data_IF_328971480065
#
_entry.id   IF_328971480065
#
_cell.length_a   1.000
_cell.length_b   1.000
_cell.length_c   1.000
_cell.angle_alpha   90.00
_cell.angle_beta   90.00
_cell.angle_gamma   90.00
#
_symmetry.space_group_name_H-M   'P 1'
#
loop_
_entity.id
_entity.type
_entity.pdbx_description
1 polymer ?
2 non-polymer ?
3 non-polymer ?
4 water ?
#
# COMPACT_ATOMS: atom_id res chain seq x y z
N UNK A 2 15.60 12.29 10.03
CA UNK A 2 15.95 11.26 9.02
C UNK A 2 14.81 10.91 8.06
N UNK A 3 13.60 11.37 8.38
CA UNK A 3 12.42 11.11 7.57
C UNK A 3 11.64 12.40 7.33
N UNK A 4 11.56 12.83 6.07
CA UNK A 4 10.83 14.03 5.72
C UNK A 4 9.55 13.62 5.02
N UNK A 5 8.43 14.14 5.53
CA UNK A 5 7.12 13.83 4.97
C UNK A 5 6.44 15.12 4.51
N UNK A 6 5.86 15.09 3.32
CA UNK A 6 5.15 16.26 2.80
C UNK A 6 3.65 16.00 2.92
N UNK A 7 2.91 16.97 3.47
CA UNK A 7 1.46 16.84 3.61
C UNK A 7 0.77 17.94 2.82
N UNK A 8 -0.15 17.54 1.95
CA UNK A 8 -0.93 18.47 1.12
C UNK A 8 -2.40 18.17 1.39
N UNK A 9 -3.05 19.09 2.12
CA UNK A 9 -4.46 18.98 2.49
C UNK A 9 -5.02 20.38 2.71
N UNK A 10 -6.11 20.68 2.02
CA UNK A 10 -6.75 22.00 2.10
C UNK A 10 -7.57 22.27 3.38
N UNK A 11 -8.10 21.22 4.03
CA UNK A 11 -8.83 21.41 5.29
C UNK A 11 -7.77 21.57 6.37
N UNK A 12 -7.41 22.83 6.63
CA UNK A 12 -6.36 23.19 7.59
C UNK A 12 -6.31 22.38 8.89
N UNK A 13 -7.42 22.38 9.62
CA UNK A 13 -7.48 21.65 10.89
C UNK A 13 -7.13 20.16 10.72
N UNK A 14 -7.64 19.51 9.67
CA UNK A 14 -7.32 18.11 9.42
C UNK A 14 -5.84 18.02 9.06
N UNK A 15 -5.40 18.89 8.15
CA UNK A 15 -4.01 18.90 7.76
C UNK A 15 -3.13 19.02 9.00
N UNK A 16 -3.49 19.90 9.93
CA UNK A 16 -2.68 20.07 11.15
C UNK A 16 -2.74 18.82 12.04
N UNK A 17 -3.91 18.19 12.07
CA UNK A 17 -4.10 16.99 12.86
C UNK A 17 -3.14 15.92 12.34
N UNK A 18 -3.13 15.74 11.03
CA UNK A 18 -2.27 14.76 10.39
C UNK A 18 -0.80 15.06 10.68
N UNK A 19 -0.42 16.31 10.51
CA UNK A 19 0.95 16.76 10.75
C UNK A 19 1.45 16.48 12.17
N UNK A 20 0.62 16.81 13.17
CA UNK A 20 1.02 16.58 14.56
C UNK A 20 1.24 15.10 14.81
N UNK A 21 0.36 14.28 14.27
CA UNK A 21 0.49 12.84 14.44
C UNK A 21 1.81 12.34 13.85
N UNK A 22 2.15 12.84 12.67
CA UNK A 22 3.38 12.43 12.00
C UNK A 22 4.62 12.91 12.78
N UNK A 23 4.57 14.14 13.27
CA UNK A 23 5.68 14.70 14.03
C UNK A 23 5.88 13.91 15.32
N UNK A 24 4.80 13.36 15.84
CA UNK A 24 4.85 12.58 17.08
C UNK A 24 5.59 11.26 16.84
N UNK A 25 5.72 10.90 15.56
CA UNK A 25 6.45 9.69 15.15
C UNK A 25 7.91 10.09 14.96
N UNK A 26 8.19 11.38 15.16
CA UNK A 26 9.53 11.93 15.03
C UNK A 26 9.92 12.13 13.56
N UNK A 27 8.96 12.52 12.73
CA UNK A 27 9.23 12.76 11.32
C UNK A 27 9.23 14.26 11.08
N UNK A 28 10.03 14.71 10.12
CA UNK A 28 10.07 16.12 9.78
C UNK A 28 8.89 16.30 8.85
N UNK A 29 7.98 17.19 9.19
CA UNK A 29 6.81 17.38 8.36
C UNK A 29 6.58 18.79 7.82
N UNK A 30 6.43 18.89 6.51
CA UNK A 30 6.12 20.15 5.86
C UNK A 30 4.70 20.02 5.39
N UNK A 31 3.86 21.01 5.72
CA UNK A 31 2.46 20.97 5.34
C UNK A 31 2.03 22.11 4.41
N UNK A 32 1.23 21.77 3.41
CA UNK A 32 0.71 22.73 2.45
C UNK A 32 -0.80 22.66 2.50
N UNK A 33 -1.44 23.82 2.41
CA UNK A 33 -2.89 23.90 2.46
C UNK A 33 -3.52 24.13 1.10
N UNK A 34 -2.72 24.04 0.04
CA UNK A 34 -3.24 24.23 -1.31
C UNK A 34 -2.38 23.49 -2.33
N UNK A 35 -2.95 23.21 -3.50
CA UNK A 35 -2.22 22.49 -4.52
C UNK A 35 -1.12 23.29 -5.22
N UNK A 36 -1.09 24.59 -4.99
CA UNK A 36 -0.07 25.42 -5.61
C UNK A 36 1.26 25.17 -4.94
N UNK A 37 1.30 25.38 -3.64
CA UNK A 37 2.54 25.15 -2.91
C UNK A 37 2.83 23.66 -2.87
N UNK A 38 1.76 22.87 -2.87
CA UNK A 38 1.92 21.43 -2.85
C UNK A 38 2.77 20.98 -4.02
N UNK A 39 2.38 21.40 -5.21
CA UNK A 39 3.09 21.09 -6.43
C UNK A 39 4.56 21.52 -6.30
N UNK A 40 4.76 22.79 -5.95
CA UNK A 40 6.09 23.34 -5.79
C UNK A 40 6.98 22.51 -4.86
N UNK A 41 6.46 22.19 -3.68
CA UNK A 41 7.18 21.42 -2.67
C UNK A 41 7.47 20.01 -3.15
N UNK A 42 6.48 19.40 -3.80
CA UNK A 42 6.63 18.04 -4.29
C UNK A 42 7.59 17.94 -5.47
N UNK A 43 7.82 19.06 -6.16
CA UNK A 43 8.72 19.05 -7.31
C UNK A 43 10.07 19.67 -7.03
N UNK A 44 10.22 20.36 -5.92
CA UNK A 44 11.50 21.00 -5.65
C UNK A 44 12.21 20.58 -4.38
N UNK A 45 11.46 19.98 -3.46
CA UNK A 45 12.07 19.56 -2.22
C UNK A 45 12.07 18.05 -2.08
N UNK A 46 13.13 17.49 -1.48
CA UNK A 46 13.27 16.05 -1.28
C UNK A 46 12.45 15.54 -0.10
N UNK A 47 11.66 14.49 -0.33
CA UNK A 47 10.84 13.91 0.73
C UNK A 47 10.96 12.40 0.71
N UNK A 48 10.57 11.76 1.80
CA UNK A 48 10.60 10.31 1.87
C UNK A 48 9.22 9.77 1.54
N UNK A 49 8.20 10.57 1.88
CA UNK A 49 6.81 10.20 1.59
C UNK A 49 5.98 11.45 1.36
N UNK A 50 5.02 11.35 0.45
CA UNK A 50 4.13 12.46 0.14
C UNK A 50 2.70 12.01 0.35
N UNK A 51 2.03 12.62 1.33
CA UNK A 51 0.64 12.32 1.63
C UNK A 51 -0.16 13.36 0.88
N UNK A 52 -0.96 12.89 -0.06
CA UNK A 52 -1.69 13.77 -0.93
C UNK A 52 -3.22 13.72 -0.94
N UNK A 53 -3.84 14.88 -0.70
CA UNK A 53 -5.30 15.00 -0.77
C UNK A 53 -5.56 15.15 -2.27
N UNK A 54 -6.75 14.82 -2.73
CA UNK A 54 -7.05 14.97 -4.15
C UNK A 54 -7.58 16.36 -4.44
N UNK A 55 -8.83 16.62 -4.07
CA UNK A 55 -9.47 17.90 -4.29
C UNK A 55 -8.78 19.01 -3.53
N UNK A 56 -8.01 19.80 -4.27
CA UNK A 56 -7.25 20.91 -3.73
C UNK A 56 -7.33 22.12 -4.64
N UNK A 57 -7.06 23.32 -4.11
CA UNK A 57 -7.09 24.57 -4.87
C UNK A 57 -5.94 24.61 -5.86
N UNK A 58 -6.20 25.19 -7.04
CA UNK A 58 -5.20 25.35 -8.10
C UNK A 58 -4.87 24.03 -8.78
N UNK A 59 -4.14 23.16 -8.09
CA UNK A 59 -3.78 21.85 -8.64
C UNK A 59 -4.34 20.75 -7.77
N UNK A 60 -4.93 19.73 -8.38
CA UNK A 60 -5.47 18.62 -7.63
C UNK A 60 -4.41 17.54 -7.42
N UNK A 61 -4.68 16.63 -6.49
CA UNK A 61 -3.74 15.57 -6.18
C UNK A 61 -3.31 14.80 -7.42
N UNK A 62 -4.22 14.63 -8.38
CA UNK A 62 -3.92 13.90 -9.61
C UNK A 62 -2.73 14.56 -10.34
N UNK A 63 -2.88 15.86 -10.61
CA UNK A 63 -1.87 16.67 -11.29
C UNK A 63 -0.54 16.64 -10.55
N UNK A 64 -0.58 16.78 -9.23
CA UNK A 64 0.65 16.76 -8.45
C UNK A 64 1.38 15.43 -8.64
N UNK A 65 0.65 14.32 -8.52
CA UNK A 65 1.28 13.02 -8.69
C UNK A 65 1.91 12.84 -10.07
N UNK A 66 1.15 13.07 -11.13
CA UNK A 66 1.66 12.95 -12.48
C UNK A 66 2.86 13.85 -12.75
N UNK A 67 2.83 15.08 -12.25
CA UNK A 67 3.96 16.00 -12.47
C UNK A 67 5.21 15.44 -11.79
N UNK A 68 5.03 14.83 -10.62
CA UNK A 68 6.16 14.23 -9.91
C UNK A 68 6.73 13.08 -10.76
N UNK A 69 5.86 12.19 -11.22
CA UNK A 69 6.33 11.05 -12.01
C UNK A 69 6.92 11.50 -13.33
N UNK A 70 6.29 12.49 -13.95
CA UNK A 70 6.77 13.01 -15.21
C UNK A 70 8.13 13.69 -15.07
N UNK A 71 8.45 14.10 -13.85
CA UNK A 71 9.71 14.76 -13.55
C UNK A 71 10.76 13.81 -12.98
N UNK A 72 10.46 12.52 -12.93
CA UNK A 72 11.42 11.56 -12.42
C UNK A 72 11.46 11.42 -10.90
N UNK A 73 10.58 12.13 -10.20
CA UNK A 73 10.51 12.06 -8.74
C UNK A 73 9.69 10.81 -8.38
N UNK A 74 10.36 9.75 -7.97
CA UNK A 74 9.69 8.49 -7.64
C UNK A 74 9.34 8.37 -6.17
N UNK A 75 9.32 9.49 -5.45
CA UNK A 75 9.00 9.47 -4.03
C UNK A 75 7.68 8.75 -3.76
N UNK A 76 7.64 7.93 -2.69
CA UNK A 76 6.42 7.21 -2.36
C UNK A 76 5.26 8.16 -2.12
N UNK A 77 4.14 7.89 -2.76
CA UNK A 77 2.97 8.72 -2.60
C UNK A 77 1.80 7.99 -2.00
N UNK A 78 1.16 8.64 -1.04
CA UNK A 78 -0.02 8.09 -0.39
C UNK A 78 -1.13 9.11 -0.57
N UNK A 79 -2.24 8.70 -1.16
CA UNK A 79 -3.34 9.63 -1.31
C UNK A 79 -4.35 9.42 -0.18
N UNK A 80 -4.78 10.54 0.42
CA UNK A 80 -5.77 10.58 1.51
C UNK A 80 -6.84 11.53 1.00
N UNK A 81 -8.01 11.04 0.69
CA UNK A 81 -9.06 11.79 0.03
C UNK A 81 -10.46 11.24 0.29
N UNK A 82 -11.44 12.11 0.12
CA UNK A 82 -12.86 11.78 0.29
C UNK A 82 -13.36 10.99 -0.91
N UNK A 83 -12.58 10.96 -1.99
CA UNK A 83 -12.99 10.19 -3.16
C UNK A 83 -12.65 8.77 -2.77
N UNK A 84 -13.60 8.11 -2.12
CA UNK A 84 -13.43 6.75 -1.61
C UNK A 84 -13.82 5.59 -2.50
N UNK A 85 -14.66 5.84 -3.50
CA UNK A 85 -15.11 4.77 -4.40
C UNK A 85 -13.91 3.99 -4.95
N UNK A 86 -14.06 2.68 -5.02
CA UNK A 86 -12.98 1.81 -5.50
C UNK A 86 -12.40 2.25 -6.84
N UNK A 87 -13.26 2.74 -7.74
CA UNK A 87 -12.83 3.21 -9.05
C UNK A 87 -11.76 4.30 -8.90
N UNK A 88 -11.92 5.15 -7.88
CA UNK A 88 -10.97 6.21 -7.63
C UNK A 88 -9.67 5.62 -7.08
N UNK A 89 -9.79 4.64 -6.20
CA UNK A 89 -8.64 3.99 -5.61
C UNK A 89 -7.77 3.43 -6.73
N UNK A 90 -8.41 2.76 -7.69
CA UNK A 90 -7.70 2.19 -8.81
C UNK A 90 -7.04 3.29 -9.63
N UNK A 91 -7.79 4.36 -9.88
CA UNK A 91 -7.24 5.46 -10.66
C UNK A 91 -5.96 6.00 -10.04
N UNK A 92 -5.99 6.29 -8.74
CA UNK A 92 -4.79 6.81 -8.09
C UNK A 92 -3.60 5.87 -8.16
N UNK A 93 -3.86 4.60 -7.85
CA UNK A 93 -2.81 3.59 -7.87
C UNK A 93 -2.27 3.39 -9.29
N UNK A 94 -3.15 3.16 -10.25
CA UNK A 94 -2.71 2.96 -11.64
C UNK A 94 -1.87 4.11 -12.16
N UNK A 95 -2.17 5.30 -11.67
CA UNK A 95 -1.48 6.52 -12.06
C UNK A 95 -0.09 6.65 -11.43
N UNK A 96 0.17 5.87 -10.38
CA UNK A 96 1.48 5.92 -9.74
C UNK A 96 1.48 6.09 -8.23
N UNK A 97 0.31 6.19 -7.62
CA UNK A 97 0.25 6.30 -6.17
C UNK A 97 0.72 4.96 -5.62
N UNK A 98 1.35 4.97 -4.46
CA UNK A 98 1.85 3.75 -3.84
C UNK A 98 0.85 3.10 -2.89
N UNK A 99 -0.10 3.90 -2.42
CA UNK A 99 -1.18 3.47 -1.54
C UNK A 99 -2.26 4.53 -1.64
N UNK A 100 -3.47 4.16 -1.27
CA UNK A 100 -4.64 5.01 -1.35
C UNK A 100 -5.51 4.71 -0.13
N UNK A 101 -5.69 5.71 0.73
CA UNK A 101 -6.47 5.54 1.94
C UNK A 101 -7.59 6.58 1.96
N UNK A 102 -8.83 6.14 1.72
CA UNK A 102 -9.96 7.06 1.74
C UNK A 102 -10.29 7.62 3.12
N UNK A 103 -11.04 8.72 3.12
CA UNK A 103 -11.49 9.36 4.34
C UNK A 103 -12.93 8.88 4.47
N UNK A 104 -13.45 8.76 5.69
CA UNK A 104 -12.71 9.04 6.92
C UNK A 104 -11.71 7.92 7.17
N UNK A 105 -10.57 8.26 7.74
CA UNK A 105 -9.54 7.27 8.00
C UNK A 105 -9.23 7.13 9.48
N UNK A 106 -8.68 5.99 9.86
CA UNK A 106 -8.30 5.77 11.25
C UNK A 106 -6.83 6.20 11.32
N UNK A 107 -6.52 7.08 12.27
CA UNK A 107 -5.17 7.61 12.42
C UNK A 107 -4.11 6.53 12.57
N UNK A 108 -4.46 5.45 13.25
CA UNK A 108 -3.51 4.37 13.44
C UNK A 108 -3.19 3.71 12.09
N UNK A 109 -4.18 3.59 11.21
CA UNK A 109 -3.91 2.98 9.91
C UNK A 109 -3.06 3.86 9.03
N UNK A 110 -3.32 5.17 9.07
CA UNK A 110 -2.56 6.13 8.29
C UNK A 110 -1.07 6.02 8.68
N UNK A 111 -0.75 6.15 9.97
CA UNK A 111 0.64 6.07 10.40
C UNK A 111 1.27 4.73 10.02
N UNK A 112 0.53 3.66 10.22
CA UNK A 112 1.02 2.33 9.87
C UNK A 112 1.35 2.25 8.39
N UNK A 113 0.52 2.85 7.55
CA UNK A 113 0.77 2.81 6.09
C UNK A 113 1.89 3.73 5.64
N UNK A 114 2.06 4.85 6.35
CA UNK A 114 3.14 5.77 5.98
C UNK A 114 4.46 5.09 6.34
N UNK A 115 4.49 4.44 7.50
CA UNK A 115 5.69 3.73 7.94
C UNK A 115 6.01 2.58 6.99
N UNK A 116 4.96 1.95 6.46
CA UNK A 116 5.16 0.84 5.52
C UNK A 116 5.83 1.34 4.25
N UNK A 117 5.54 2.58 3.88
CA UNK A 117 6.13 3.16 2.68
C UNK A 117 7.58 3.63 2.86
N UNK A 118 7.96 4.03 4.08
CA UNK A 118 9.32 4.51 4.29
C UNK A 118 10.33 3.39 4.39
N UNK A 119 10.02 2.37 5.19
CA UNK A 119 10.93 1.24 5.35
C UNK A 119 11.14 0.55 4.01
N UNK A 120 10.11 0.59 3.17
CA UNK A 120 10.15 -0.02 1.86
C UNK A 120 11.08 0.76 0.93
N UNK B 2 8.88 -9.99 -17.22
CA UNK B 2 8.04 -10.97 -16.48
C UNK B 2 8.09 -10.73 -14.97
N UNK B 3 6.96 -10.99 -14.30
CA UNK B 3 6.82 -10.79 -12.86
C UNK B 3 6.29 -12.03 -12.16
N UNK B 4 6.89 -12.39 -11.02
CA UNK B 4 6.47 -13.57 -10.26
C UNK B 4 5.60 -13.22 -9.06
N UNK B 5 4.42 -13.83 -9.01
CA UNK B 5 3.48 -13.59 -7.92
C UNK B 5 3.15 -14.90 -7.21
N UNK B 6 3.20 -14.87 -5.88
CA UNK B 6 2.88 -16.06 -5.09
C UNK B 6 1.52 -15.83 -4.42
N UNK B 7 0.64 -16.82 -4.55
CA UNK B 7 -0.71 -16.77 -4.00
C UNK B 7 -0.93 -17.89 -2.97
N UNK B 8 -1.25 -17.50 -1.73
CA UNK B 8 -1.49 -18.46 -0.67
C UNK B 8 -2.90 -18.23 -0.14
N UNK B 9 -3.82 -19.08 -0.56
CA UNK B 9 -5.23 -18.99 -0.18
C UNK B 9 -5.82 -20.40 -0.10
N UNK B 10 -6.44 -20.73 1.03
CA UNK B 10 -7.01 -22.06 1.21
C UNK B 10 -8.38 -22.19 0.56
N UNK B 11 -8.89 -21.09 0.03
CA UNK B 11 -10.16 -21.08 -0.65
C UNK B 11 -9.88 -21.36 -2.12
N UNK B 12 -9.67 -22.62 -2.46
CA UNK B 12 -9.35 -23.04 -3.83
C UNK B 12 -10.00 -22.23 -4.96
N UNK B 13 -11.32 -22.11 -4.93
CA UNK B 13 -12.05 -21.36 -5.95
C UNK B 13 -11.54 -19.92 -6.03
N UNK B 14 -11.41 -19.29 -4.88
CA UNK B 14 -10.92 -17.92 -4.82
C UNK B 14 -9.48 -17.85 -5.28
N UNK B 15 -8.65 -18.76 -4.76
CA UNK B 15 -7.25 -18.81 -5.12
C UNK B 15 -7.09 -18.93 -6.62
N UNK B 16 -7.85 -19.84 -7.23
CA UNK B 16 -7.78 -20.06 -8.67
C UNK B 16 -8.30 -18.87 -9.44
N UNK B 17 -9.30 -18.22 -8.87
CA UNK B 17 -9.88 -17.04 -9.50
C UNK B 17 -8.82 -15.94 -9.57
N UNK B 18 -8.11 -15.75 -8.47
CA UNK B 18 -7.06 -14.74 -8.39
C UNK B 18 -5.91 -15.10 -9.31
N UNK B 19 -5.53 -16.38 -9.30
CA UNK B 19 -4.44 -16.84 -10.14
C UNK B 19 -4.73 -16.54 -11.62
N UNK B 20 -5.97 -16.78 -12.05
CA UNK B 20 -6.37 -16.52 -13.44
C UNK B 20 -6.26 -15.05 -13.78
N UNK B 21 -6.93 -14.22 -12.99
CA UNK B 21 -6.95 -12.77 -13.18
C UNK B 21 -5.55 -12.18 -13.29
N UNK B 22 -4.64 -12.66 -12.45
CA UNK B 22 -3.28 -12.16 -12.45
C UNK B 22 -2.55 -12.47 -13.74
N UNK B 23 -2.51 -13.74 -14.11
CA UNK B 23 -1.82 -14.14 -15.33
C UNK B 23 -2.43 -13.42 -16.52
N UNK B 24 -3.70 -13.07 -16.41
CA UNK B 24 -4.39 -12.36 -17.47
C UNK B 24 -3.74 -10.97 -17.61
N UNK B 25 -3.21 -10.47 -16.49
CA UNK B 25 -2.54 -9.16 -16.47
C UNK B 25 -1.05 -9.35 -16.76
N UNK B 26 -0.70 -10.56 -17.19
CA UNK B 26 0.67 -10.91 -17.53
C UNK B 26 1.55 -11.13 -16.30
N UNK B 27 1.16 -12.10 -15.47
CA UNK B 27 1.89 -12.44 -14.27
C UNK B 27 2.18 -13.93 -14.17
N UNK B 28 3.38 -14.27 -13.72
CA UNK B 28 3.78 -15.66 -13.54
C UNK B 28 3.30 -16.02 -12.13
N UNK B 29 2.17 -16.69 -12.05
CA UNK B 29 1.59 -17.04 -10.77
C UNK B 29 1.82 -18.46 -10.27
N UNK B 30 2.05 -18.57 -8.97
CA UNK B 30 2.22 -19.86 -8.30
C UNK B 30 1.20 -19.81 -7.19
N UNK B 31 0.32 -20.81 -7.14
CA UNK B 31 -0.73 -20.84 -6.13
C UNK B 31 -0.53 -21.93 -5.07
N UNK B 32 -0.82 -21.58 -3.82
CA UNK B 32 -0.71 -22.49 -2.69
C UNK B 32 -2.05 -22.50 -2.00
N UNK B 33 -2.48 -23.69 -1.57
CA UNK B 33 -3.78 -23.82 -0.91
C UNK B 33 -3.69 -24.02 0.60
N UNK B 34 -2.47 -24.14 1.14
CA UNK B 34 -2.30 -24.33 2.58
C UNK B 34 -1.05 -23.61 3.07
N UNK B 35 -0.92 -23.47 4.39
CA UNK B 35 0.23 -22.79 4.94
C UNK B 35 1.52 -23.58 4.86
N UNK B 36 1.43 -24.87 4.53
CA UNK B 36 2.62 -25.71 4.43
C UNK B 36 3.34 -25.46 3.11
N UNK B 37 2.58 -25.43 2.03
CA UNK B 37 3.13 -25.17 0.71
C UNK B 37 3.50 -23.69 0.60
N UNK B 38 2.72 -22.85 1.26
CA UNK B 38 2.97 -21.42 1.25
C UNK B 38 4.19 -21.02 2.06
N UNK B 39 4.41 -21.68 3.18
CA UNK B 39 5.57 -21.38 4.02
C UNK B 39 6.85 -21.64 3.21
N UNK B 40 6.98 -22.83 2.62
CA UNK B 40 8.15 -23.19 1.82
C UNK B 40 8.43 -22.18 0.70
N UNK B 41 7.50 -22.08 -0.24
CA UNK B 41 7.61 -21.16 -1.37
C UNK B 41 8.00 -19.75 -0.98
N UNK B 42 7.37 -19.24 0.06
CA UNK B 42 7.63 -17.89 0.54
C UNK B 42 9.03 -17.71 1.10
N UNK B 43 9.56 -18.72 1.76
CA UNK B 43 10.88 -18.62 2.35
C UNK B 43 12.04 -19.18 1.53
N UNK B 44 11.74 -19.80 0.38
CA UNK B 44 12.78 -20.41 -0.44
C UNK B 44 12.79 -20.03 -1.92
N UNK B 45 11.63 -19.71 -2.45
CA UNK B 45 11.53 -19.32 -3.85
C UNK B 45 11.38 -17.82 -3.99
N UNK B 46 11.99 -17.25 -5.03
CA UNK B 46 11.94 -15.80 -5.29
C UNK B 46 10.65 -15.35 -5.93
N UNK B 47 10.13 -14.22 -5.45
CA UNK B 47 8.90 -13.65 -5.98
C UNK B 47 9.01 -12.14 -5.99
N UNK B 48 8.12 -11.50 -6.74
CA UNK B 48 8.10 -10.05 -6.83
C UNK B 48 7.06 -9.50 -5.86
N UNK B 49 6.08 -10.35 -5.54
CA UNK B 49 5.02 -9.96 -4.60
C UNK B 49 4.32 -11.21 -4.08
N UNK B 50 4.08 -11.24 -2.77
CA UNK B 50 3.41 -12.37 -2.14
C UNK B 50 2.07 -11.92 -1.60
N UNK B 51 1.01 -12.60 -2.04
CA UNK B 51 -0.34 -12.31 -1.59
C UNK B 51 -0.66 -13.35 -0.52
N UNK B 52 -0.72 -12.92 0.73
CA UNK B 52 -0.95 -13.83 1.85
C UNK B 52 -2.30 -13.78 2.57
N UNK B 53 -3.01 -14.92 2.54
CA UNK B 53 -4.28 -15.07 3.25
C UNK B 53 -3.77 -15.32 4.67
N UNK B 54 -4.57 -15.05 5.70
CA UNK B 54 -4.09 -15.27 7.07
C UNK B 54 -4.51 -16.60 7.68
N UNK B 55 -5.80 -16.89 7.65
CA UNK B 55 -6.29 -18.14 8.20
C UNK B 55 -6.08 -19.26 7.20
N UNK B 56 -5.09 -20.08 7.51
CA UNK B 56 -4.69 -21.21 6.67
C UNK B 56 -4.28 -22.40 7.53
N UNK B 57 -4.38 -23.62 6.95
CA UNK B 57 -4.01 -24.84 7.68
C UNK B 57 -2.50 -24.87 7.92
N UNK B 58 -2.09 -25.62 8.93
CA UNK B 58 -0.69 -25.79 9.34
C UNK B 58 0.07 -24.50 9.67
N UNK B 59 0.04 -23.50 8.81
CA UNK B 59 0.71 -22.22 9.09
C UNK B 59 -0.19 -21.05 8.70
N UNK B 60 -0.43 -20.13 9.64
CA UNK B 60 -1.27 -18.99 9.36
C UNK B 60 -0.44 -17.86 8.74
N UNK B 61 -1.12 -16.93 8.07
CA UNK B 61 -0.43 -15.83 7.42
C UNK B 61 0.49 -15.04 8.32
N UNK B 62 0.12 -14.87 9.59
CA UNK B 62 0.94 -14.12 10.53
C UNK B 62 2.31 -14.81 10.63
N UNK B 63 2.26 -16.14 10.72
CA UNK B 63 3.44 -16.98 10.83
C UNK B 63 4.35 -16.86 9.63
N UNK B 64 3.76 -17.02 8.45
CA UNK B 64 4.50 -16.94 7.20
C UNK B 64 5.14 -15.55 7.08
N UNK B 65 4.36 -14.50 7.25
CA UNK B 65 4.89 -13.14 7.17
C UNK B 65 6.03 -12.96 8.18
N UNK B 66 5.82 -13.42 9.41
CA UNK B 66 6.84 -13.27 10.44
C UNK B 66 8.12 -14.06 10.12
N UNK B 67 7.96 -15.26 9.61
CA UNK B 67 9.10 -16.09 9.27
C UNK B 67 9.89 -15.44 8.14
N UNK B 68 9.19 -14.86 7.18
CA UNK B 68 9.82 -14.19 6.06
C UNK B 68 10.73 -13.07 6.54
N UNK B 69 10.17 -12.12 7.26
CA UNK B 69 10.94 -10.98 7.74
C UNK B 69 12.10 -11.38 8.65
N UNK B 70 11.91 -12.43 9.44
CA UNK B 70 12.96 -12.89 10.34
C UNK B 70 14.07 -13.59 9.57
N UNK B 71 13.75 -14.09 8.38
CA UNK B 71 14.74 -14.78 7.57
C UNK B 71 15.38 -13.85 6.55
N UNK B 72 14.99 -12.57 6.58
CA UNK B 72 15.57 -11.63 5.65
C UNK B 72 14.86 -11.52 4.31
N UNK B 73 13.73 -12.22 4.17
CA UNK B 73 12.96 -12.18 2.92
C UNK B 73 12.23 -10.84 2.89
N UNK B 74 12.74 -9.92 2.09
CA UNK B 74 12.14 -8.60 2.02
C UNK B 74 11.17 -8.45 0.86
N UNK B 75 10.71 -9.57 0.33
CA UNK B 75 9.75 -9.57 -0.77
C UNK B 75 8.44 -8.89 -0.38
N UNK B 76 7.92 -8.03 -1.26
CA UNK B 76 6.66 -7.32 -1.02
C UNK B 76 5.55 -8.29 -0.65
N UNK B 77 4.76 -7.92 0.36
CA UNK B 77 3.67 -8.77 0.80
C UNK B 77 2.35 -8.03 0.92
N UNK B 78 1.32 -8.63 0.34
CA UNK B 78 -0.01 -8.08 0.39
C UNK B 78 -0.84 -9.08 1.19
N UNK B 79 -1.47 -8.61 2.26
CA UNK B 79 -2.32 -9.47 3.08
C UNK B 79 -3.75 -9.36 2.53
N UNK B 80 -4.32 -10.49 2.12
CA UNK B 80 -5.69 -10.53 1.60
C UNK B 80 -6.39 -11.45 2.57
N UNK B 81 -7.20 -10.90 3.45
CA UNK B 81 -7.81 -11.73 4.47
C UNK B 81 -9.18 -11.26 4.95
N UNK B 82 -9.93 -12.20 5.55
CA UNK B 82 -11.24 -11.87 6.08
C UNK B 82 -11.09 -11.24 7.47
N UNK B 83 -9.85 -11.02 7.92
CA UNK B 83 -9.63 -10.34 9.18
C UNK B 83 -9.60 -8.87 8.76
N UNK B 84 -10.79 -8.29 8.69
CA UNK B 84 -10.96 -6.93 8.21
C UNK B 84 -10.81 -5.79 9.22
N UNK B 85 -10.98 -6.09 10.50
CA UNK B 85 -10.87 -5.08 11.55
C UNK B 85 -9.58 -4.27 11.40
N UNK B 86 -9.71 -2.95 11.48
CA UNK B 86 -8.57 -2.06 11.34
C UNK B 86 -7.40 -2.49 12.23
N UNK B 87 -7.67 -2.95 13.45
CA UNK B 87 -6.56 -3.35 14.31
C UNK B 87 -5.76 -4.52 13.74
N UNK B 88 -6.40 -5.37 12.93
CA UNK B 88 -5.69 -6.48 12.30
C UNK B 88 -4.83 -5.89 11.17
N UNK B 89 -5.40 -4.92 10.46
CA UNK B 89 -4.68 -4.26 9.38
C UNK B 89 -3.40 -3.61 9.91
N UNK B 90 -3.50 -2.90 11.03
CA UNK B 90 -2.32 -2.22 11.58
C UNK B 90 -1.26 -3.23 12.02
N UNK B 91 -1.71 -4.31 12.63
CA UNK B 91 -0.80 -5.37 13.06
C UNK B 91 -0.08 -5.93 11.84
N UNK B 92 -0.84 -6.15 10.76
CA UNK B 92 -0.25 -6.68 9.54
C UNK B 92 0.81 -5.76 9.00
N UNK B 93 0.45 -4.48 8.86
CA UNK B 93 1.39 -3.50 8.37
C UNK B 93 2.60 -3.38 9.31
N UNK B 94 2.36 -3.35 10.63
CA UNK B 94 3.46 -3.22 11.58
C UNK B 94 4.42 -4.40 11.57
N UNK B 95 3.87 -5.59 11.34
CA UNK B 95 4.68 -6.81 11.28
C UNK B 95 5.57 -6.87 10.05
N UNK B 96 5.33 -5.99 9.08
CA UNK B 96 6.15 -6.00 7.89
C UNK B 96 5.44 -6.15 6.56
N UNK B 97 4.12 -6.35 6.59
CA UNK B 97 3.37 -6.47 5.35
C UNK B 97 3.37 -5.09 4.70
N UNK B 98 3.41 -5.05 3.37
CA UNK B 98 3.44 -3.79 2.63
C UNK B 98 2.06 -3.21 2.35
N UNK B 99 1.08 -4.09 2.25
CA UNK B 99 -0.28 -3.65 2.03
C UNK B 99 -1.16 -4.69 2.70
N UNK B 100 -2.39 -4.30 2.97
CA UNK B 100 -3.33 -5.20 3.65
C UNK B 100 -4.69 -4.90 3.05
N UNK B 101 -5.31 -5.90 2.44
CA UNK B 101 -6.62 -5.74 1.81
C UNK B 101 -7.58 -6.78 2.38
N UNK B 102 -8.70 -6.32 2.95
CA UNK B 102 -9.68 -7.25 3.53
C UNK B 102 -10.65 -7.83 2.51
N UNK B 103 -11.33 -8.89 2.93
CA UNK B 103 -12.33 -9.57 2.11
C UNK B 103 -13.69 -9.19 2.67
N UNK B 104 -14.70 -9.03 1.80
CA UNK B 104 -14.56 -9.21 0.34
C UNK B 104 -13.82 -8.02 -0.29
N UNK B 105 -13.36 -8.19 -1.51
CA UNK B 105 -12.62 -7.12 -2.17
C UNK B 105 -12.98 -7.00 -3.63
N UNK B 106 -12.57 -5.89 -4.23
CA UNK B 106 -12.81 -5.68 -5.65
C UNK B 106 -11.57 -6.14 -6.37
N UNK B 107 -11.73 -7.14 -7.23
CA UNK B 107 -10.63 -7.72 -7.99
C UNK B 107 -9.79 -6.66 -8.69
N UNK B 108 -10.42 -5.55 -9.06
CA UNK B 108 -9.72 -4.45 -9.73
C UNK B 108 -8.74 -3.80 -8.76
N UNK B 109 -9.19 -3.60 -7.52
CA UNK B 109 -8.32 -3.01 -6.52
C UNK B 109 -7.16 -3.95 -6.16
N UNK B 110 -7.40 -5.26 -6.18
CA UNK B 110 -6.35 -6.24 -5.86
C UNK B 110 -5.17 -6.19 -6.83
N UNK B 111 -5.44 -6.27 -8.13
CA UNK B 111 -4.31 -6.23 -9.08
C UNK B 111 -3.74 -4.82 -9.19
N UNK B 112 -4.56 -3.80 -8.93
CA UNK B 112 -4.05 -2.44 -8.98
C UNK B 112 -3.00 -2.31 -7.88
N UNK B 113 -3.32 -2.80 -6.69
CA UNK B 113 -2.40 -2.74 -5.56
C UNK B 113 -1.19 -3.64 -5.78
N UNK B 114 -1.43 -4.80 -6.37
CA UNK B 114 -0.37 -5.75 -6.65
C UNK B 114 0.68 -5.15 -7.58
N UNK B 115 0.23 -4.53 -8.67
CA UNK B 115 1.17 -3.94 -9.58
C UNK B 115 1.88 -2.75 -8.96
N UNK B 116 1.17 -2.00 -8.12
CA UNK B 116 1.79 -0.85 -7.45
C UNK B 116 2.92 -1.34 -6.53
N UNK B 117 2.73 -2.48 -5.90
CA UNK B 117 3.76 -3.02 -5.00
C UNK B 117 5.01 -3.46 -5.77
N UNK B 118 4.84 -4.26 -6.81
CA UNK B 118 5.98 -4.72 -7.60
C UNK B 118 6.60 -3.56 -8.37
N UNK B 119 5.95 -2.42 -8.34
CA UNK B 119 6.44 -1.25 -9.05
C UNK B 119 7.66 -0.69 -8.32
N UNK B 120 8.12 -1.42 -7.30
CA UNK B 120 9.30 -1.03 -6.54
C UNK B 120 10.05 -2.27 -6.04
#
# INVERSE_FOLDING_TARGET
MNVRVLVVEDERDLADLITEALKKEMFTVDVCYDGEEGMYMALNEPFDVVILDIMLPVHDGWEILKSMRESGVNTPVLMLTALSDVEYRVKGLNMGADDYLPKPFDLRELIARVRALIRRKS
MNVRVLVVEDERDLADLITEALKKEMFTVDVCYDGEEGMYMALNEPFDVVILDIMLPVHDGWEILKSMRESGVNTPVLMLTALSDVEYRVKGLNMGADDYLPKPFDLRELIARVRALIRRKS
#
